data_IF_320862051438
#
_entry.id   IF_320862051438
#
_cell.length_a   1.000
_cell.length_b   1.000
_cell.length_c   1.000
_cell.angle_alpha   90.00
_cell.angle_beta   90.00
_cell.angle_gamma   90.00
#
_symmetry.space_group_name_H-M   'P 1'
#
loop_
_entity.id
_entity.type
_entity.pdbx_description
1 polymer ?
#
# COMPACT_ATOMS: atom_id res chain seq x y z
N UNK A 1 8.66 18.19 12.76
CA UNK A 1 7.39 18.78 13.17
C UNK A 1 6.60 17.44 12.34
N UNK A 2 5.44 17.71 12.91
CA UNK A 2 4.39 16.73 12.47
C UNK A 2 3.45 16.98 11.28
N UNK A 3 4.17 16.74 10.24
CA UNK A 3 2.95 17.50 8.93
C UNK A 3 1.70 16.85 9.26
N UNK A 4 0.81 17.61 9.98
CA UNK A 4 -0.40 17.35 10.17
C UNK A 4 -1.22 17.25 8.51
N UNK A 5 -1.81 16.01 8.51
CA UNK A 5 -3.19 16.04 7.26
C UNK A 5 -1.99 15.65 5.73
N UNK A 6 -0.82 14.95 6.18
CA UNK A 6 -0.48 14.96 4.82
C UNK A 6 -0.87 12.68 4.74
N UNK A 7 -1.36 12.43 3.72
CA UNK A 7 -1.43 10.96 3.71
C UNK A 7 -0.17 10.49 2.85
N UNK A 8 0.09 9.62 3.40
CA UNK A 8 1.58 8.70 2.93
C UNK A 8 1.44 7.90 1.42
N UNK A 9 2.42 8.58 0.25
CA UNK A 9 2.13 7.96 -0.80
C UNK A 9 2.35 6.28 -1.12
N UNK A 10 2.96 6.06 -0.05
CA UNK A 10 3.23 4.51 0.05
C UNK A 10 2.04 3.62 0.46
N UNK A 11 1.39 3.75 2.03
CA UNK A 11 0.30 3.20 2.97
C UNK A 11 -0.91 4.00 2.55
N UNK A 12 -0.56 5.33 2.23
CA UNK A 12 -2.41 5.84 2.16
C UNK A 12 -2.68 6.03 3.64
N UNK A 13 -2.01 5.66 4.79
CA UNK A 13 -1.75 6.51 6.23
C UNK A 13 -1.49 7.79 6.34
N UNK A 14 -2.10 8.56 7.30
CA UNK A 14 -2.02 10.13 7.62
C UNK A 14 -0.76 10.11 8.92
N UNK A 15 0.49 9.22 8.46
CA UNK A 15 1.81 8.84 9.54
C UNK A 15 2.53 9.55 9.06
N UNK A 16 2.69 10.77 8.13
CA UNK A 16 3.70 11.22 7.76
C UNK A 16 4.36 12.61 8.43
N UNK A 17 5.79 12.01 8.91
CA UNK A 17 6.07 13.06 9.31
C UNK A 17 7.62 14.06 8.85
N UNK A 18 8.39 14.85 8.90
CA UNK A 18 9.40 15.08 8.57
C UNK A 18 10.29 15.19 9.96
N UNK A 19 11.71 14.89 9.69
CA UNK A 19 12.60 15.21 10.59
C UNK A 19 13.99 15.90 10.19
N UNK A 20 14.08 16.87 10.99
CA UNK A 20 15.97 17.47 10.18
C UNK A 20 16.78 16.91 10.93
N UNK A 21 18.01 16.15 10.68
CA UNK A 21 18.91 15.44 10.69
C UNK A 21 20.19 16.26 11.04
N UNK A 22 20.19 17.48 10.01
CA UNK A 22 21.03 18.68 9.70
C UNK A 22 20.49 19.71 9.33
N UNK A 23 21.07 20.92 9.42
CA UNK A 23 20.58 22.06 8.90
C UNK A 23 20.00 22.49 7.40
N UNK A 24 20.89 21.52 6.58
CA UNK A 24 20.47 21.35 5.22
C UNK A 24 20.03 20.33 4.76
N UNK A 25 19.59 19.17 5.62
CA UNK A 25 18.38 18.38 5.35
C UNK A 25 17.30 18.12 5.89
N UNK A 26 16.14 17.44 5.41
CA UNK A 26 14.96 16.83 5.55
C UNK A 26 14.83 15.48 5.30
N UNK A 27 14.41 14.44 6.31
CA UNK A 27 13.89 13.36 6.05
C UNK A 27 12.25 13.46 5.90
N UNK A 28 11.66 12.47 4.95
CA UNK A 28 10.01 12.82 4.85
C UNK A 28 9.51 11.04 5.79
N UNK A 29 9.11 10.92 6.74
CA UNK A 29 9.18 9.48 6.83
C UNK A 29 7.53 8.57 7.12
N UNK A 30 7.38 8.21 6.97
CA UNK A 30 5.95 7.21 7.47
C UNK A 30 6.31 6.39 8.76
N UNK A 31 5.14 7.15 9.93
CA UNK A 31 5.54 5.76 11.05
C UNK A 31 4.94 4.43 10.80
N UNK A 32 4.33 4.03 9.59
CA UNK A 32 3.65 2.92 10.00
C UNK A 32 4.36 2.28 8.23
N UNK A 33 5.02 2.68 7.97
CA UNK A 33 5.52 1.99 6.74
C UNK A 33 7.17 2.22 6.78
N UNK A 34 7.90 1.75 5.41
CA UNK A 34 9.55 2.26 5.58
C UNK A 34 9.60 3.31 4.20
N UNK A 35 8.77 4.41 4.29
CA UNK A 35 9.03 5.21 3.64
C UNK A 35 9.95 6.14 3.82
N UNK A 36 10.89 6.79 3.21
CA UNK A 36 12.33 7.52 3.47
C UNK A 36 12.38 8.33 2.24
N UNK A 37 11.99 9.64 2.28
CA UNK A 37 12.23 10.81 1.18
C UNK A 37 13.32 11.62 1.45
N UNK A 38 14.56 11.68 1.19
CA UNK A 38 15.55 12.84 1.53
C UNK A 38 15.63 13.79 0.56
N UNK A 39 15.44 15.15 1.44
CA UNK A 39 15.37 16.14 1.05
C UNK A 39 16.25 17.36 1.10
N UNK A 40 17.00 18.34 0.31
CA UNK A 40 17.58 19.75 0.72
C UNK A 40 16.68 20.50 1.37
N UNK A 41 17.06 21.36 2.24
CA UNK A 41 16.32 22.62 2.86
C UNK A 41 15.57 23.51 2.02
N UNK A 42 16.45 23.89 0.81
CA UNK A 42 15.26 24.36 -0.17
C UNK A 42 14.05 23.75 -1.29
N UNK A 43 14.28 22.42 -1.72
CA UNK A 43 13.30 21.81 -2.20
C UNK A 43 12.23 21.39 -0.91
N UNK A 44 12.69 21.12 0.27
CA UNK A 44 11.83 21.37 1.30
C UNK A 44 10.66 22.50 1.56
N UNK A 45 11.37 23.87 1.37
CA UNK A 45 10.98 25.15 1.63
C UNK A 45 10.21 25.26 0.27
N UNK A 46 10.59 24.59 -0.79
CA UNK A 46 9.32 25.03 -2.23
C UNK A 46 8.44 24.21 -2.28
N UNK A 47 8.45 23.09 -1.50
CA UNK A 47 6.51 22.04 -1.30
C UNK A 47 6.53 23.17 -0.04
N UNK A 48 6.90 22.91 0.99
CA UNK A 48 5.95 23.81 2.20
C UNK A 48 5.30 24.75 1.76
N UNK A 49 5.89 25.63 1.01
CA UNK A 49 5.23 26.83 0.67
C UNK A 49 4.32 27.20 -0.84
N UNK A 50 4.00 25.51 -1.48
CA UNK A 50 3.11 25.51 -2.01
C UNK A 50 1.71 25.09 -1.47
N UNK A 51 0.74 24.96 -2.43
CA UNK A 51 -0.79 24.48 -2.11
C UNK A 51 -0.33 23.39 -2.59
N UNK A 52 -0.41 22.82 -3.77
CA UNK A 52 -0.11 21.28 -3.97
C UNK A 52 1.06 20.18 -2.83
N UNK A 53 0.95 20.62 -1.92
CA UNK A 53 2.12 19.58 -1.37
C UNK A 53 1.69 17.89 -1.48
N UNK A 54 0.72 17.58 -1.31
CA UNK A 54 0.70 16.53 -1.23
C UNK A 54 1.12 15.60 -2.91
N UNK A 55 0.76 16.35 -3.99
CA UNK A 55 1.05 16.47 -5.25
C UNK A 55 2.45 15.95 -5.70
N UNK A 56 3.38 17.19 -4.76
CA UNK A 56 4.59 17.27 -5.34
C UNK A 56 5.56 16.01 -4.21
N UNK A 57 4.87 15.87 -3.04
CA UNK A 57 5.47 14.66 -2.03
C UNK A 57 4.70 13.80 -3.02
N UNK A 58 4.10 12.90 -3.99
CA UNK A 58 3.80 12.00 -4.31
C UNK A 58 4.80 11.99 -6.15
N UNK A 59 4.88 12.73 -6.56
CA UNK A 59 5.98 13.26 -7.74
C UNK A 59 6.98 13.19 -7.17
N UNK A 60 7.77 13.48 -6.20
CA UNK A 60 8.90 13.44 -5.53
C UNK A 60 9.56 11.91 -5.24
N UNK A 61 7.96 11.40 -4.95
CA UNK A 61 8.51 10.09 -4.20
C UNK A 61 8.01 9.06 -5.72
N UNK A 62 7.45 8.86 -6.58
CA UNK A 62 7.59 8.07 -7.65
C UNK A 62 9.24 8.32 -8.47
N UNK A 63 9.60 9.63 -8.70
CA UNK A 63 10.47 10.50 -9.17
C UNK A 63 12.07 9.60 -8.71
N UNK A 64 12.20 9.09 -7.12
CA UNK A 64 13.07 8.69 -6.08
C UNK A 64 12.97 7.09 -6.38
N UNK A 65 11.93 6.49 -6.87
CA UNK A 65 11.69 5.14 -6.51
C UNK A 65 10.66 4.93 -7.57
N UNK A 66 10.88 4.57 -8.99
CA UNK A 66 10.58 4.23 -10.09
C UNK A 66 9.88 2.91 -10.08
N UNK A 67 10.43 2.05 -9.14
CA UNK A 67 9.89 0.62 -9.40
C UNK A 67 8.89 0.44 -8.22
N UNK A 68 7.68 1.10 -7.98
CA UNK A 68 6.86 1.70 -6.99
C UNK A 68 6.05 0.60 -7.18
N UNK A 69 5.71 -0.45 -6.55
CA UNK A 69 4.35 -1.96 -6.60
C UNK A 69 3.75 -1.06 -6.23
N UNK A 70 2.36 -0.58 -6.80
CA UNK A 70 1.13 0.19 -6.19
C UNK A 70 0.98 -1.01 -5.12
N UNK A 71 0.54 -0.31 -3.48
CA UNK A 71 -0.03 -1.05 -2.71
C UNK A 71 -1.44 -1.31 -3.01
N UNK A 72 -1.95 -2.07 -3.42
CA UNK A 72 -3.23 -2.12 -3.79
C UNK A 72 -4.00 -3.08 -2.96
N UNK A 73 -4.87 -2.20 -2.66
CA UNK A 73 -6.41 -3.34 -1.65
C UNK A 73 -6.66 -4.39 -2.13
N UNK A 74 -7.06 -5.37 -1.25
CA UNK A 74 -7.75 -6.73 -1.72
C UNK A 74 -9.15 -6.55 -1.87
N UNK A 75 -9.98 -7.06 -2.91
CA UNK A 75 -11.23 -6.59 -2.88
C UNK A 75 -12.08 -7.40 -2.08
N UNK A 76 -11.48 -8.27 -1.05
CA UNK A 76 -11.98 -9.30 -0.24
C UNK A 76 -12.12 -8.85 1.01
N UNK A 77 -10.92 -9.11 1.41
CA UNK A 77 -10.60 -8.38 3.16
C UNK A 77 -10.27 -7.36 3.09
N UNK A 78 -10.26 -6.37 2.00
CA UNK A 78 -9.61 -4.32 2.20
C UNK A 78 -7.72 -4.58 2.49
N UNK A 79 -7.26 -5.73 3.01
CA UNK A 79 -6.06 -5.89 3.30
C UNK A 79 -5.21 -5.39 2.08
N UNK A 80 -4.27 -4.42 2.42
CA UNK A 80 -3.16 -3.79 2.15
C UNK A 80 -2.07 -4.53 1.71
N UNK A 81 -1.80 -4.99 0.62
CA UNK A 81 -0.72 -5.94 0.37
C UNK A 81 0.41 -5.59 -0.84
N UNK A 82 1.36 -5.51 -0.49
CA UNK A 82 2.35 -5.07 -1.27
C UNK A 82 2.74 -5.98 -2.39
N UNK A 83 2.85 -7.10 -2.54
CA UNK A 83 3.02 -7.93 -3.38
C UNK A 83 2.09 -9.66 -3.43
N UNK A 84 1.89 -10.02 -4.69
CA UNK A 84 1.55 -10.99 -4.92
C UNK A 84 -0.38 -10.96 -4.70
N UNK A 85 -0.68 -10.13 -5.62
CA UNK A 85 -1.79 -9.96 -6.41
C UNK A 85 -2.17 -10.61 -7.77
N UNK A 86 -3.50 -11.53 -7.76
CA UNK A 86 -3.92 -12.12 -9.34
C UNK A 86 -5.46 -11.54 -9.26
N UNK A 87 -5.78 -10.83 -10.30
CA UNK A 87 -6.68 -10.36 -10.44
C UNK A 87 -8.05 -9.52 -9.43
N UNK A 88 -7.10 -8.98 -8.60
CA UNK A 88 -7.27 -7.85 -7.22
C UNK A 88 -7.70 -8.78 -5.91
N UNK A 89 -7.13 -9.73 -5.70
CA UNK A 89 -7.24 -10.78 -5.08
C UNK A 89 -6.09 -10.85 -4.22
N UNK A 90 -6.05 -10.92 -2.76
CA UNK A 90 -5.02 -11.16 -1.75
C UNK A 90 -4.40 -12.50 -2.13
N UNK A 91 -3.15 -13.20 -2.27
CA UNK A 91 -3.07 -14.60 -2.48
C UNK A 91 -3.76 -15.29 -1.00
N UNK A 92 -3.40 -15.16 0.21
CA UNK A 92 -4.38 -15.63 0.97
C UNK A 92 -5.75 -15.90 0.95
N UNK A 93 -6.60 -15.03 0.46
CA UNK A 93 -8.29 -14.86 -0.14
C UNK A 93 -8.40 -15.88 -1.17
N UNK A 94 -7.37 -16.06 -2.31
CA UNK A 94 -7.21 -16.71 -3.21
C UNK A 94 -7.42 -18.21 -3.05
N UNK A 95 -6.64 -18.48 -1.96
CA UNK A 95 -6.58 -19.98 -1.33
C UNK A 95 -7.75 -20.07 -1.04
N UNK A 96 -7.87 -19.65 0.28
CA UNK A 96 -9.41 -19.97 0.77
C UNK A 96 -9.84 -20.04 0.02
N UNK A 97 -10.20 -19.28 -1.56
CA UNK A 97 -11.40 -19.57 -2.23
C UNK A 97 -11.73 -20.97 -2.89
N UNK A 98 -10.25 -21.50 -3.65
CA UNK A 98 -9.84 -22.55 -3.65
C UNK A 98 -10.19 -23.56 -2.90
N UNK A 99 -9.87 -23.62 -1.78
CA UNK A 99 -10.28 -24.63 -0.67
C UNK A 99 -11.96 -24.88 -0.70
N UNK A 100 -12.44 -23.46 -0.87
CA UNK A 100 -13.94 -23.76 -0.87
C UNK A 100 -14.39 -24.40 -1.93
N UNK A 101 -14.12 -23.75 -3.25
CA UNK A 101 -14.52 -24.51 -4.01
C UNK A 101 -14.42 -26.38 -4.17
N UNK A 102 -13.09 -26.80 -4.05
CA UNK A 102 -12.41 -27.99 -3.82
C UNK A 102 -13.46 -28.93 -2.92
N UNK A 103 -14.01 -28.10 -1.51
CA UNK A 103 -14.96 -28.89 -0.75
C UNK A 103 -16.44 -29.05 -1.61
N UNK A 104 -16.77 -27.85 -2.08
CA UNK A 104 -18.06 -27.98 -2.47
C UNK A 104 -18.27 -29.25 -3.66
N UNK A 105 -16.66 -29.53 -4.67
CA UNK A 105 -16.97 -30.30 -5.63
C UNK A 105 -16.65 -32.16 -5.15
N UNK A 106 -16.09 -32.19 -4.27
CA UNK A 106 -16.34 -33.34 -3.17
C UNK A 106 -17.43 -33.64 -2.84
N UNK A 107 -18.38 -32.48 -1.95
CA UNK A 107 -19.56 -33.04 -1.63
C UNK A 107 -20.67 -33.30 -2.71
N UNK A 108 -20.04 -32.40 -3.71
CA UNK A 108 -21.38 -32.18 -5.00
C UNK A 108 -21.08 -33.80 -5.47
N UNK A 109 -19.86 -34.48 -5.98
CA UNK A 109 -19.42 -35.93 -6.22
C UNK A 109 -20.07 -36.74 -5.23
N UNK A 110 -19.70 -36.77 -3.74
CA UNK A 110 -20.60 -37.86 -3.22
C UNK A 110 -21.96 -37.62 -3.09
N UNK A 111 -22.66 -36.92 -2.85
CA UNK A 111 -24.59 -36.58 -2.85
C UNK A 111 -24.73 -37.20 -4.43
N UNK A 112 -24.34 -36.94 -5.51
CA UNK A 112 -24.48 -37.48 -6.84
C UNK A 112 -24.11 -39.13 -6.82
N UNK A 113 -23.45 -39.66 -6.05
CA UNK A 113 -22.76 -40.59 -5.96
C UNK A 113 -23.92 -41.34 -4.89
N UNK A 114 -24.27 -40.93 -3.59
CA UNK A 114 -24.80 -41.76 -2.74
C UNK A 114 -26.75 -41.68 -3.47
N UNK A 115 -26.83 -40.14 -4.28
CA UNK A 115 -27.70 -40.06 -4.85
C UNK A 115 -28.65 -41.01 -6.13
N UNK A 116 -27.50 -41.60 -6.52
CA UNK A 116 -28.07 -42.19 -7.79
C UNK A 116 -27.90 -43.99 -6.92
N UNK A 117 -27.28 -44.38 -6.55
CA UNK A 117 -27.37 -45.73 -5.33
C UNK A 117 -28.48 -45.65 -4.51
#
# INVERSE_FOLDING_TARGET
MVLSGLHCPQCGEMTVFAERPSDNEIWIKCGTCDLFIGLSEEEWNRIRTSENREEKIHSLYQKIHPRMERVQSCRLCSAKQRDGMTGGLCTPCLSKALIIILLIMIVTAFTIWYGIF
#
